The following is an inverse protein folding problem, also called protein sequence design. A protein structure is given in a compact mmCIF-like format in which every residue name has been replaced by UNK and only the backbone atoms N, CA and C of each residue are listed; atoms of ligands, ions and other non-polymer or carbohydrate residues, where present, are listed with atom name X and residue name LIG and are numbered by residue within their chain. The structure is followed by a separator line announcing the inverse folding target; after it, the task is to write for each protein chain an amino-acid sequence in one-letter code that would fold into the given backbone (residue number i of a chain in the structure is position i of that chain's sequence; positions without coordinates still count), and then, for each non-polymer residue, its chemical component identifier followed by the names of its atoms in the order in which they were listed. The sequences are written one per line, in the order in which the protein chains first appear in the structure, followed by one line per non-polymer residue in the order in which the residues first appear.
data_IF_498338207581
#
_entry.id   IF_498338207581
#
_cell.length_a   1.000
_cell.length_b   1.000
_cell.length_c   1.000
_cell.angle_alpha   90.00
_cell.angle_beta   90.00
_cell.angle_gamma   90.00
#
_symmetry.space_group_name_H-M   'P 1'
#
loop_
_entity.id
_entity.type
_entity.pdbx_description
1 polymer ?
#
# COMPACT_ATOMS: atom_id res chain seq x y z
N UNK A 1 -15.70 -1.46 -16.42
CA UNK A 1 -15.74 -2.03 -14.98
C UNK A 1 -15.67 -0.17 -14.05
N UNK A 2 -16.38 -0.04 -13.30
CA UNK A 2 -16.39 0.93 -12.48
C UNK A 2 -15.34 1.27 -11.01
N UNK A 3 -14.46 1.16 -11.14
CA UNK A 3 -13.29 1.15 -10.09
C UNK A 3 -13.66 1.53 -8.82
N UNK A 4 -14.37 3.08 -8.85
CA UNK A 4 -14.96 3.27 -7.84
C UNK A 4 -15.75 2.77 -6.76
N UNK A 5 -16.55 2.30 -7.49
CA UNK A 5 -17.68 1.11 -7.43
C UNK A 5 -16.91 -0.26 -6.36
N UNK A 6 -16.06 -0.73 -6.93
CA UNK A 6 -15.28 -1.77 -6.66
C UNK A 6 -14.59 -1.34 -5.46
N UNK A 7 -13.82 -0.39 -5.31
CA UNK A 7 -13.18 0.39 -4.59
C UNK A 7 -13.95 0.37 -2.82
N UNK A 8 -14.94 0.49 -2.84
CA UNK A 8 -16.14 0.67 -1.95
C UNK A 8 -16.73 -0.70 -1.35
N UNK A 9 -16.59 -1.62 -2.63
CA UNK A 9 -16.62 -2.69 -2.69
C UNK A 9 -15.78 -3.81 -1.72
N UNK A 10 -14.62 -2.92 -1.07
CA UNK A 10 -13.42 -4.17 -1.25
C UNK A 10 -12.43 -4.71 -2.25
N UNK A 11 -13.20 -4.54 -3.43
CA UNK A 11 -12.18 -5.48 -4.73
C UNK A 11 -10.97 -5.20 -4.89
N UNK A 12 -9.91 -5.96 -4.35
CA UNK A 12 -8.49 -6.51 -4.95
C UNK A 12 -8.11 -5.62 -6.17
N UNK A 13 -8.54 -5.76 -6.99
CA UNK A 13 -8.24 -5.71 -8.21
C UNK A 13 -9.04 -4.46 -9.03
N UNK A 14 -10.32 -3.82 -8.43
CA UNK A 14 -10.52 -2.38 -8.51
C UNK A 14 -9.39 -1.42 -7.76
N UNK A 15 -8.81 -1.98 -6.41
CA UNK A 15 -7.69 -1.17 -5.85
C UNK A 15 -6.26 -1.55 -6.71
N UNK A 16 -5.82 -2.42 -7.10
CA UNK A 16 -4.70 -1.97 -8.04
C UNK A 16 -4.76 -1.36 -9.02
N UNK A 17 -6.08 -1.60 -9.65
CA UNK A 17 -6.05 -0.69 -11.45
C UNK A 17 -5.91 0.80 -10.71
N UNK A 18 -6.91 1.04 -9.76
CA UNK A 18 -6.73 2.57 -9.33
C UNK A 18 -5.72 3.15 -8.77
N UNK A 19 -4.70 2.19 -8.55
CA UNK A 19 -3.20 2.54 -7.72
C UNK A 19 -2.15 3.01 -9.39
N UNK A 20 -2.67 2.05 -10.06
CA UNK A 20 -1.78 2.11 -11.48
C UNK A 20 -2.32 3.42 -12.25
N UNK A 21 -3.74 3.35 -12.25
CA UNK A 21 -4.08 4.76 -12.97
C UNK A 21 -3.32 5.48 -12.47
N UNK A 22 -3.71 6.10 -11.19
CA UNK A 22 -2.98 7.41 -10.56
C UNK A 22 -1.44 7.59 -10.86
N UNK A 23 -0.84 6.21 -10.68
CA UNK A 23 0.56 6.07 -10.48
C UNK A 23 1.49 6.39 -12.01
N UNK A 24 0.52 6.01 -13.38
CA UNK A 24 0.63 6.24 -14.26
C UNK A 24 -0.23 7.77 -14.89
N UNK A 25 -0.88 8.60 -14.36
CA UNK A 25 -1.14 9.67 -14.41
C UNK A 25 -2.43 9.56 -15.68
N UNK A 26 -2.75 8.70 -15.61
CA UNK A 26 -4.24 8.26 -16.79
C UNK A 26 -5.30 9.19 -16.69
N UNK A 27 -5.91 9.26 -17.87
CA UNK A 27 -7.05 11.02 -17.91
C UNK A 27 -7.62 10.62 -16.85
N UNK A 28 -8.52 9.29 -16.72
CA UNK A 28 -9.29 8.86 -15.33
C UNK A 28 -8.49 8.85 -13.83
N UNK A 29 -7.41 9.72 -14.09
CA UNK A 29 -6.83 9.39 -12.25
C UNK A 29 -7.60 10.44 -11.24
N UNK A 30 -7.61 11.40 -11.93
CA UNK A 30 -8.18 13.08 -11.31
C UNK A 30 -9.50 12.73 -10.60
N UNK A 31 -10.12 12.09 -11.55
CA UNK A 31 -11.74 11.98 -11.44
C UNK A 31 -11.69 10.50 -10.20
N UNK A 32 -11.20 9.43 -9.88
CA UNK A 32 -10.74 8.24 -9.07
C UNK A 32 -11.23 9.26 -8.05
N UNK A 33 -9.55 9.85 -7.97
CA UNK A 33 -9.30 10.66 -6.72
C UNK A 33 -10.37 11.46 -6.38
N UNK A 34 -11.22 12.05 -7.07
CA UNK A 34 -12.02 13.47 -6.45
C UNK A 34 -13.01 12.29 -6.24
N UNK A 35 -14.10 11.15 -6.44
CA UNK A 35 -14.34 10.43 -5.86
C UNK A 35 -14.77 9.62 -4.68
N UNK A 36 -13.30 9.39 -4.40
CA UNK A 36 -13.09 8.39 -3.27
C UNK A 36 -12.20 9.56 -1.98
N UNK A 37 -11.78 10.87 -2.50
CA UNK A 37 -11.55 11.61 -1.56
C UNK A 37 -12.37 12.10 -0.18
N UNK A 38 -13.52 11.81 -0.59
CA UNK A 38 -14.77 12.02 0.96
C UNK A 38 -14.82 11.05 1.95
N UNK A 39 -14.30 9.90 1.30
CA UNK A 39 -13.92 8.64 2.34
C UNK A 39 -12.91 8.70 3.03
N UNK A 40 -12.08 9.57 2.60
CA UNK A 40 -10.36 8.92 2.81
C UNK A 40 -10.25 9.98 4.47
N UNK A 41 -9.17 9.82 4.66
CA UNK A 41 -8.60 10.19 6.14
C UNK A 41 -9.43 9.83 7.39
N UNK A 42 -9.62 8.31 7.39
CA UNK A 42 -10.24 7.50 8.52
C UNK A 42 -9.21 6.69 9.06
N UNK A 43 -8.10 6.56 8.16
CA UNK A 43 -6.94 5.42 8.89
C UNK A 43 -5.94 6.50 9.56
N UNK A 44 -5.63 5.70 10.58
CA UNK A 44 -4.18 5.83 11.15
C UNK A 44 -2.67 5.53 10.16
N UNK A 45 -1.81 6.82 10.03
CA UNK A 45 -0.41 6.76 9.11
C UNK A 45 0.28 6.66 10.17
N UNK A 46 1.38 5.69 9.92
CA UNK A 46 2.64 5.21 10.86
C UNK A 46 3.83 5.00 9.72
N UNK A 47 4.41 6.25 10.16
CA UNK A 47 5.79 5.69 8.81
C UNK A 47 6.82 5.32 9.41
N UNK A 48 7.20 4.34 9.28
CA UNK A 48 8.77 3.98 9.60
C UNK A 48 9.96 4.03 8.51
N UNK A 49 10.93 4.64 9.32
CA UNK A 49 12.39 4.79 8.30
C UNK A 49 13.79 4.24 9.55
N UNK A 50 14.50 4.39 8.78
CA UNK A 50 15.88 3.88 9.43
C UNK A 50 16.91 2.96 8.22
N UNK A 51 18.10 3.59 8.79
CA UNK A 51 19.67 2.61 7.82
C UNK A 51 19.03 1.02 7.21
N UNK A 52 19.78 0.90 6.26
CA UNK A 52 19.40 -0.30 5.59
C UNK A 52 19.99 -1.68 7.19
N UNK A 53 19.83 -2.30 6.99
CA UNK A 53 20.00 -3.49 8.31
C UNK A 53 19.32 -2.93 9.49
N UNK A 54 18.26 -2.02 10.31
CA UNK A 54 18.11 -1.40 11.04
C UNK A 54 17.06 -2.15 11.93
N UNK A 55 16.66 -3.41 10.58
CA UNK A 55 15.33 -4.09 11.66
C UNK A 55 14.30 -3.38 11.30
N UNK A 56 13.80 -2.18 9.94
CA UNK A 56 12.70 -1.82 10.12
C UNK A 56 11.58 -3.22 9.62
N UNK A 57 12.02 -4.02 8.76
CA UNK A 57 11.64 -4.89 8.66
C UNK A 57 10.80 -5.94 9.47
N UNK A 58 11.21 -6.25 10.25
CA UNK A 58 11.45 -6.78 11.86
C UNK A 58 10.06 -6.28 12.40
N UNK A 59 10.35 -4.84 12.90
CA UNK A 59 9.50 -4.10 13.60
C UNK A 59 8.22 -3.92 13.11
N UNK A 60 8.17 -3.26 11.28
CA UNK A 60 7.13 -3.49 10.72
C UNK A 60 5.97 -5.05 10.95
N UNK A 61 6.97 -6.05 10.88
CA UNK A 61 6.31 -7.39 10.68
C UNK A 61 5.30 -7.36 12.22
N UNK A 62 6.17 -7.15 13.24
CA UNK A 62 5.45 -7.83 14.66
C UNK A 62 4.39 -6.52 14.54
N UNK A 63 4.80 -5.38 14.35
CA UNK A 63 3.84 -4.11 15.00
C UNK A 63 2.57 -4.51 13.94
N UNK A 64 2.44 -5.21 12.69
CA UNK A 64 1.43 -5.35 12.01
C UNK A 64 0.60 -6.53 12.41
N UNK A 65 1.44 -7.92 12.94
CA UNK A 65 0.74 -8.93 13.86
C UNK A 65 0.02 -8.17 14.57
N UNK A 66 0.26 -7.61 15.13
CA UNK A 66 -0.27 -6.83 16.98
C UNK A 66 -1.24 -6.73 16.39
N UNK A 67 -1.63 -5.41 15.53
CA UNK A 67 -2.85 -4.73 15.36
C UNK A 67 -3.88 -5.75 14.58
N UNK A 68 -3.21 -6.63 13.19
CA UNK A 68 -4.17 -7.66 13.09
C UNK A 68 -4.84 -8.74 13.95
N UNK A 69 -4.01 -8.82 14.62
CA UNK A 69 -4.95 -9.89 16.36
C UNK A 69 -5.53 -8.90 16.96
N UNK A 70 -5.71 -7.51 16.82
CA UNK A 70 -7.04 -6.30 17.16
C UNK A 70 -8.36 -6.79 16.41
N UNK A 71 -8.05 -7.25 15.04
CA UNK A 71 -8.77 -7.44 14.25
C UNK A 71 -8.98 -5.91 13.30
N UNK A 72 -7.75 -5.24 13.04
CA UNK A 72 -7.71 -3.87 12.32
C UNK A 72 -7.42 -4.22 10.47
N UNK A 73 -7.80 -3.29 9.92
CA UNK A 73 -7.66 -3.52 9.05
C UNK A 73 -6.07 -2.68 8.32
N UNK A 74 -5.11 -3.52 7.61
CA UNK A 74 -4.16 -2.92 7.10
C UNK A 74 -3.38 -2.69 6.03
N UNK A 75 -2.97 -1.33 5.64
CA UNK A 75 -2.32 -1.36 4.26
C UNK A 75 -0.57 -1.24 4.71
N UNK A 76 -0.18 -1.36 3.98
CA UNK A 76 1.34 -1.33 3.75
C UNK A 76 1.92 -0.31 2.24
N UNK A 77 2.47 0.27 2.25
CA UNK A 77 2.82 1.68 1.13
C UNK A 77 4.30 1.47 1.64
N UNK A 78 5.41 0.62 0.76
CA UNK A 78 6.58 0.41 0.59
C UNK A 78 6.98 1.94 -0.41
N UNK A 79 8.11 2.66 0.12
CA UNK A 79 8.82 3.55 -0.53
C UNK A 79 10.25 3.13 -0.19
N UNK A 80 10.51 2.47 -1.85
CA UNK A 80 11.86 2.16 -1.86
C UNK A 80 12.23 3.20 -2.96
N UNK A 81 13.30 4.30 -2.82
CA UNK A 81 13.90 5.03 -3.99
C UNK A 81 14.86 4.07 -4.36
N UNK A 82 14.54 3.63 -5.67
CA UNK A 82 15.39 2.97 -6.48
C UNK A 82 16.61 3.25 -6.60
N UNK A 83 17.51 2.78 -6.22
CA UNK A 83 18.92 2.55 -6.63
C UNK A 83 18.41 2.11 -8.66
N UNK A 84 19.25 3.65 -8.95
CA UNK A 84 19.30 3.97 -10.52
C UNK A 84 19.76 2.30 -11.67
N UNK A 85 20.03 1.15 -10.71
CA UNK A 85 20.58 0.15 -11.47
C UNK A 85 19.78 -0.86 -11.86
N UNK A 86 18.77 -0.70 -11.27
CA UNK A 86 17.45 -2.18 -11.37
C UNK A 86 16.45 -2.15 -12.05
N UNK A 87 15.38 -0.87 -11.94
CA UNK A 87 14.51 -0.77 -12.67
C UNK A 87 13.07 -1.52 -12.15
N UNK A 88 13.23 -1.57 -10.82
CA UNK A 88 11.85 -1.67 -9.97
C UNK A 88 12.31 -2.69 -8.38
N UNK A 89 11.32 -2.10 -7.70
CA UNK A 89 11.82 -2.80 -6.64
C UNK A 89 10.66 -3.77 -6.20
N UNK A 90 10.22 -4.70 -7.26
CA UNK A 90 8.91 -5.64 -7.13
C UNK A 90 8.83 -6.57 -6.32
N UNK A 91 9.90 -7.30 -5.93
CA UNK A 91 9.98 -8.25 -5.00
C UNK A 91 10.37 -8.18 -3.62
N UNK A 92 11.48 -7.38 -3.15
CA UNK A 92 12.51 -7.72 -2.00
C UNK A 92 11.68 -7.76 -0.87
N UNK A 93 10.54 -6.96 -0.37
CA UNK A 93 9.46 -7.04 1.15
C UNK A 93 8.48 -7.66 1.02
N UNK A 94 8.40 -8.02 0.02
CA UNK A 94 7.45 -9.41 -0.03
C UNK A 94 8.03 -10.48 0.31
N UNK A 95 8.83 -11.53 0.06
CA UNK A 95 9.81 -12.27 0.65
C UNK A 95 10.08 -12.38 1.85
N UNK A 96 10.02 -11.28 3.01
CA UNK A 96 10.25 -10.68 4.29
C UNK A 96 9.12 -11.14 4.80
N UNK A 97 7.69 -10.90 4.39
CA UNK A 97 6.26 -10.66 4.79
C UNK A 97 5.21 -11.95 5.11
N UNK A 98 6.30 -12.85 4.36
CA UNK A 98 5.47 -14.03 3.76
C UNK A 98 4.46 -14.86 5.42
N UNK A 99 4.78 -14.25 6.46
CA UNK A 99 4.04 -14.80 8.22
C UNK A 99 3.08 -13.80 8.41
N UNK A 100 2.64 -12.78 7.34
CA UNK A 100 1.65 -12.10 7.15
C UNK A 100 0.13 -12.55 6.21
N UNK A 101 0.34 -13.93 5.58
CA UNK A 101 -0.84 -14.21 4.69
C UNK A 101 -1.34 -15.47 5.21
#
# INVERSE_FOLDING_TARGET
MDLVKGLFEGSRLALARSITAVENEYENAIDIMKAIYPKTGNARILGITGAPGAGKSTLTDKVVKHYLDQGKKIGIVAIDPTSPFSGGAILGDRIRMNDLT
#
